data_IF_652587322917
#
_entry.id   IF_652587322917
#
_cell.length_a   1.000
_cell.length_b   1.000
_cell.length_c   1.000
_cell.angle_alpha   90.00
_cell.angle_beta   90.00
_cell.angle_gamma   90.00
#
_symmetry.space_group_name_H-M   'P 1'
#
loop_
_entity.id
_entity.type
_entity.pdbx_description
1 polymer ?
#
# COMPACT_ATOMS: atom_id res chain seq x y z
N UNK A 1 -76.16 45.47 38.76
CA UNK A 1 -75.43 46.63 38.15
C UNK A 1 -73.53 45.50 38.83
N UNK A 2 -73.17 44.71 37.93
CA UNK A 2 -72.03 44.51 38.25
C UNK A 2 -71.27 44.23 36.66
N UNK A 3 -70.92 45.36 35.92
CA UNK A 3 -69.65 44.65 34.73
C UNK A 3 -68.68 43.75 35.15
N UNK A 4 -68.63 42.80 34.63
CA UNK A 4 -67.12 42.15 34.55
C UNK A 4 -66.61 42.15 33.08
N UNK A 5 -65.97 43.13 33.35
CA UNK A 5 -64.80 43.26 32.25
C UNK A 5 -64.13 42.10 32.09
N UNK A 6 -64.28 41.18 30.65
CA UNK A 6 -63.17 40.21 30.44
C UNK A 6 -61.91 40.65 29.69
N UNK A 7 -61.09 40.39 30.27
CA UNK A 7 -59.57 40.34 29.69
C UNK A 7 -59.47 39.48 28.82
N UNK A 8 -59.58 39.51 27.82
CA UNK A 8 -59.15 38.94 26.65
C UNK A 8 -57.58 38.77 26.29
N UNK A 9 -56.92 37.63 27.13
CA UNK A 9 -55.43 37.27 26.97
C UNK A 9 -55.06 37.05 25.60
N UNK A 10 -54.58 37.79 25.05
CA UNK A 10 -54.31 37.66 23.48
C UNK A 10 -52.48 36.91 23.82
N UNK A 11 -52.75 35.65 23.94
CA UNK A 11 -51.42 34.82 23.74
C UNK A 11 -50.68 35.10 22.50
N UNK A 12 -49.86 35.96 22.05
CA UNK A 12 -48.71 36.23 20.82
C UNK A 12 -47.83 35.13 20.98
N UNK A 13 -48.46 34.01 19.52
CA UNK A 13 -47.97 33.15 19.29
C UNK A 13 -47.09 33.32 18.19
N UNK A 14 -45.98 33.53 19.04
CA UNK A 14 -44.43 33.41 18.50
C UNK A 14 -44.16 32.46 17.50
N UNK A 15 -44.72 32.82 15.90
CA UNK A 15 -44.46 31.87 15.12
C UNK A 15 -43.09 32.26 14.64
N UNK A 16 -42.14 31.07 14.81
CA UNK A 16 -40.65 30.82 14.71
C UNK A 16 -41.03 30.74 12.90
N UNK A 17 -40.43 31.33 12.22
CA UNK A 17 -40.29 31.71 10.91
C UNK A 17 -38.82 30.27 10.67
N UNK A 18 -39.33 28.85 10.21
CA UNK A 18 -38.27 27.71 9.84
C UNK A 18 -37.80 28.36 8.68
N UNK A 19 -36.58 29.02 8.12
CA UNK A 19 -36.48 28.86 7.12
C UNK A 19 -36.20 27.82 6.46
N UNK A 20 -36.67 27.26 5.60
CA UNK A 20 -36.65 25.69 4.79
C UNK A 20 -35.33 26.28 3.86
N UNK A 21 -34.36 25.23 3.64
CA UNK A 21 -33.49 24.95 2.69
C UNK A 21 -34.24 25.27 0.95
N UNK A 22 -33.29 26.10 0.14
CA UNK A 22 -34.48 26.29 -1.34
C UNK A 22 -33.45 25.01 -2.18
N UNK A 23 -34.13 24.50 -3.45
CA UNK A 23 -33.72 23.45 -4.31
C UNK A 23 -32.79 23.22 -4.87
N UNK A 24 -32.40 25.31 -5.14
CA UNK A 24 -31.25 25.30 -5.91
C UNK A 24 -30.13 25.56 -4.70
N UNK A 25 -29.97 25.74 -3.57
CA UNK A 25 -28.86 25.76 -2.98
C UNK A 25 -28.54 24.15 -2.59
N UNK A 26 -29.19 23.02 -2.45
CA UNK A 26 -28.70 21.68 -2.20
C UNK A 26 -28.43 21.02 -3.67
N UNK A 27 -29.32 21.55 -5.26
CA UNK A 27 -28.31 21.29 -6.19
C UNK A 27 -27.08 21.89 -6.45
N UNK A 28 -26.38 22.95 -6.10
CA UNK A 28 -25.17 23.25 -6.00
C UNK A 28 -24.56 22.74 -4.83
N UNK A 29 -24.86 22.58 -3.70
CA UNK A 29 -23.77 21.73 -3.04
C UNK A 29 -23.47 20.63 -3.50
N UNK A 30 -24.65 19.52 -4.20
CA UNK A 30 -24.39 18.35 -4.71
C UNK A 30 -23.86 18.58 -6.03
N UNK A 31 -23.59 19.11 -6.91
CA UNK A 31 -23.14 19.41 -7.72
C UNK A 31 -21.16 19.68 -7.54
N UNK A 32 -21.02 20.92 -6.93
CA UNK A 32 -19.84 20.81 -6.14
C UNK A 32 -18.95 19.22 -5.79
N UNK A 33 -20.05 19.07 -4.69
CA UNK A 33 -19.54 17.66 -3.90
C UNK A 33 -19.21 16.51 -5.27
N UNK A 34 -20.35 16.56 -6.14
CA UNK A 34 -19.53 15.80 -7.47
C UNK A 34 -18.55 15.63 -8.16
N UNK A 35 -18.40 17.20 -8.59
CA UNK A 35 -16.47 17.17 -9.08
C UNK A 35 -15.40 16.94 -8.04
N UNK A 36 -15.68 17.55 -6.58
CA UNK A 36 -14.21 17.16 -5.94
C UNK A 36 -14.20 15.79 -5.83
N UNK A 37 -15.28 14.65 -5.52
CA UNK A 37 -15.53 12.92 -5.27
C UNK A 37 -15.40 12.55 -6.72
N UNK A 38 -15.19 12.95 -7.94
CA UNK A 38 -14.40 12.57 -9.34
C UNK A 38 -13.09 12.41 -9.05
N UNK A 39 -12.32 13.50 -8.84
CA UNK A 39 -11.02 13.86 -8.72
C UNK A 39 -10.40 12.79 -7.09
N UNK A 40 -11.10 12.80 -6.25
CA UNK A 40 -10.64 12.59 -4.96
C UNK A 40 -10.61 10.58 -4.66
N UNK A 41 -11.71 10.06 -5.65
CA UNK A 41 -11.93 8.47 -5.33
C UNK A 41 -10.53 7.94 -6.04
N UNK A 42 -10.16 8.21 -7.52
CA UNK A 42 -8.98 7.57 -8.29
C UNK A 42 -7.77 7.75 -7.18
N UNK A 43 -7.61 8.88 -6.76
CA UNK A 43 -6.59 8.83 -5.75
C UNK A 43 -6.16 8.36 -4.38
N UNK A 44 -8.00 7.93 -3.84
CA UNK A 44 -7.69 7.59 -2.90
C UNK A 44 -7.88 5.78 -2.86
N UNK A 45 -7.88 5.33 -4.03
CA UNK A 45 -7.60 3.95 -4.31
C UNK A 45 -6.11 3.55 -4.39
N UNK A 46 -5.21 4.98 -5.69
CA UNK A 46 -4.17 4.50 -5.65
C UNK A 46 -3.49 4.83 -4.25
N UNK A 47 -4.15 5.78 -3.37
CA UNK A 47 -3.37 5.42 -1.81
C UNK A 47 -3.32 4.16 -1.05
N UNK A 48 -4.56 3.47 -1.11
CA UNK A 48 -4.58 2.53 -0.23
C UNK A 48 -4.10 1.26 -0.90
N UNK A 49 -3.90 1.11 -2.38
CA UNK A 49 -3.36 0.10 -3.35
C UNK A 49 -2.05 0.01 -3.14
N UNK A 50 -1.36 1.30 -2.86
CA UNK A 50 0.44 1.55 -2.58
C UNK A 50 0.27 1.13 -0.60
N UNK A 51 -0.36 1.47 -0.10
CA UNK A 51 -0.83 0.96 1.75
C UNK A 51 -0.27 -0.61 1.67
N UNK A 52 -1.13 -1.31 0.77
CA UNK A 52 -0.79 -2.85 0.25
C UNK A 52 0.13 -3.36 0.01
N UNK A 53 0.73 -2.42 -0.86
CA UNK A 53 2.29 -2.79 -1.16
C UNK A 53 3.24 -2.88 -0.03
N UNK A 54 3.36 -1.68 1.08
CA UNK A 54 4.08 -2.14 1.85
C UNK A 54 4.00 -2.85 2.72
N UNK A 55 2.43 -3.33 3.15
CA UNK A 55 2.22 -4.51 3.69
C UNK A 55 2.91 -5.49 3.56
N UNK A 56 3.17 -5.97 2.02
CA UNK A 56 3.63 -6.83 1.52
C UNK A 56 5.51 -6.80 1.58
N UNK A 57 5.38 -5.59 1.82
CA UNK A 57 6.90 -5.57 2.11
C UNK A 57 7.42 -5.73 3.69
N UNK A 58 6.47 -5.42 4.22
CA UNK A 58 7.06 -5.74 5.97
C UNK A 58 6.75 -6.99 5.92
N UNK A 59 5.34 -7.71 5.52
CA UNK A 59 5.39 -9.23 5.36
C UNK A 59 6.63 -10.13 5.02
N UNK A 60 7.22 -9.53 3.97
CA UNK A 60 8.54 -9.92 3.61
C UNK A 60 10.29 -10.18 4.42
N UNK A 61 9.62 -9.37 5.60
CA UNK A 61 10.99 -9.30 6.76
C UNK A 61 11.40 -10.54 7.07
N UNK A 62 10.24 -11.64 7.26
CA UNK A 62 10.93 -12.96 7.69
C UNK A 62 11.92 -13.87 6.36
N UNK A 63 11.44 -13.56 5.51
CA UNK A 63 11.66 -14.09 4.46
C UNK A 63 12.99 -13.87 4.28
N UNK A 64 13.62 -12.05 4.24
CA UNK A 64 14.64 -11.60 4.59
C UNK A 64 15.89 -12.13 5.72
N UNK A 65 14.64 -12.29 6.80
CA UNK A 65 15.80 -12.77 7.57
C UNK A 65 16.21 -14.24 7.76
N UNK A 66 15.60 -15.22 7.21
CA UNK A 66 15.66 -16.65 6.18
C UNK A 66 16.91 -16.63 5.46
N UNK A 67 16.54 -15.42 4.81
CA UNK A 67 17.84 -15.66 3.61
C UNK A 67 19.24 -15.35 4.22
N UNK A 68 19.14 -14.19 5.17
CA UNK A 68 20.16 -13.95 5.90
C UNK A 68 20.80 -14.77 6.61
N UNK A 69 20.36 -15.17 7.55
CA UNK A 69 20.48 -16.55 8.58
C UNK A 69 21.02 -17.73 7.80
N UNK A 70 20.37 -18.07 6.42
CA UNK A 70 21.15 -19.25 5.90
C UNK A 70 22.22 -18.80 4.66
N UNK A 71 22.33 -17.46 4.67
CA UNK A 71 23.58 -17.46 4.11
C UNK A 71 24.71 -17.28 5.37
N UNK A 72 24.41 -16.46 6.53
CA UNK A 72 25.77 -16.53 7.54
C UNK A 72 26.09 -17.98 7.98
N UNK A 73 25.23 -18.63 7.89
CA UNK A 73 25.06 -20.31 8.48
C UNK A 73 26.08 -21.57 7.50
N UNK A 74 25.45 -21.21 5.91
CA UNK A 74 26.16 -21.93 4.98
C UNK A 74 26.61 -21.00 3.54
N UNK A 75 26.79 -19.84 3.92
CA UNK A 75 27.58 -19.03 2.84
C UNK A 75 26.52 -18.94 1.50
N UNK A 76 27.36 -19.12 0.30
CA UNK A 76 26.68 -19.24 -1.11
C UNK A 76 26.52 -20.15 -1.44
N UNK A 77 25.03 -20.43 -1.34
CA UNK A 77 24.25 -21.82 -1.84
C UNK A 77 22.91 -21.54 -2.22
N UNK A 78 22.26 -22.17 -2.95
CA UNK A 78 20.81 -21.87 -3.25
C UNK A 78 19.68 -21.54 -2.65
N UNK A 79 19.48 -20.08 -2.09
CA UNK A 79 18.64 -19.81 -1.09
C UNK A 79 17.38 -20.85 -0.93
N UNK A 80 16.61 -20.46 -2.01
CA UNK A 80 15.12 -21.20 -2.06
C UNK A 80 14.97 -22.80 -1.59
N UNK A 81 16.46 -23.38 -1.63
CA UNK A 81 16.86 -24.77 -0.73
C UNK A 81 16.99 -24.02 0.50
N UNK A 82 17.92 -23.47 0.33
CA UNK A 82 18.68 -23.19 2.23
C UNK A 82 17.13 -22.67 2.90
N UNK A 83 16.47 -22.27 2.71
CA UNK A 83 15.39 -20.99 3.08
C UNK A 83 13.63 -22.22 3.59
N UNK A 84 13.98 -23.09 2.69
CA UNK A 84 12.95 -24.25 2.85
C UNK A 84 12.21 -24.87 3.93
N UNK A 85 13.34 -24.77 5.29
CA UNK A 85 12.69 -25.18 6.33
C UNK A 85 12.23 -24.23 7.29
N UNK A 86 12.90 -22.88 6.49
CA UNK A 86 12.45 -21.52 7.62
C UNK A 86 12.20 -20.75 7.51
N UNK A 87 11.34 -20.76 6.34
CA UNK A 87 11.20 -19.95 5.90
C UNK A 87 9.05 -20.44 5.18
N UNK A 88 8.26 -20.04 5.45
CA UNK A 88 6.93 -20.61 4.65
C UNK A 88 6.08 -19.47 4.77
N UNK A 89 5.45 -18.82 3.73
CA UNK A 89 4.35 -17.97 3.48
C UNK A 89 2.92 -18.63 3.43
N UNK A 90 1.62 -17.71 3.96
CA UNK A 90 0.40 -18.11 3.63
C UNK A 90 -0.20 -16.73 3.41
N UNK A 91 -0.79 -17.30 2.36
CA UNK A 91 -1.55 -16.05 1.32
C UNK A 91 -2.80 -14.86 2.28
N UNK A 92 -2.62 -13.52 1.67
CA UNK A 92 -3.25 -12.73 2.70
C UNK A 92 -4.30 -12.17 1.74
N UNK A 93 -4.71 -10.80 2.16
CA UNK A 93 -5.71 -10.16 1.00
C UNK A 93 -5.34 -9.34 -0.07
N UNK A 94 -4.05 -8.90 0.50
CA UNK A 94 -3.06 -8.18 -0.59
C UNK A 94 -2.04 -8.79 -0.91
N UNK A 95 -1.29 -10.03 -0.57
CA UNK A 95 -0.16 -10.49 -1.00
C UNK A 95 -0.84 -11.95 -1.39
N UNK A 96 -0.59 -12.48 -2.73
CA UNK A 96 -0.80 -13.86 -3.15
C UNK A 96 0.34 -14.86 -2.75
N UNK A 97 1.58 -14.57 -3.02
CA UNK A 97 2.70 -15.61 -2.72
C UNK A 97 4.27 -14.65 -2.08
N UNK A 98 4.93 -15.09 -1.80
CA UNK A 98 6.30 -14.53 -1.17
C UNK A 98 7.27 -15.65 -1.24
N UNK A 99 8.25 -15.95 -2.26
CA UNK A 99 9.18 -16.74 -2.46
C UNK A 99 10.65 -16.41 -2.12
N UNK A 100 11.41 -17.10 -2.20
CA UNK A 100 12.93 -16.37 -2.39
C UNK A 100 13.46 -17.74 -3.26
N UNK A 101 13.67 -16.88 -4.53
CA UNK A 101 14.46 -17.56 -5.16
C UNK A 101 16.00 -18.27 -5.33
N UNK A 102 16.64 -18.94 -5.91
CA UNK A 102 17.91 -19.48 -5.85
C UNK A 102 18.60 -18.31 -5.72
N UNK A 103 18.59 -17.27 -6.39
CA UNK A 103 20.18 -16.22 -6.09
C UNK A 103 19.55 -15.39 -4.82
N UNK A 104 18.51 -15.39 -4.26
CA UNK A 104 18.57 -15.02 -2.62
C UNK A 104 17.45 -13.87 -2.92
N UNK A 105 16.88 -13.61 -4.34
CA UNK A 105 16.04 -12.87 -4.58
C UNK A 105 14.33 -13.09 -4.14
N UNK A 106 13.78 -12.08 -3.55
CA UNK A 106 12.69 -12.17 -2.93
C UNK A 106 11.57 -12.18 -3.67
N UNK A 107 10.97 -12.45 -4.02
CA UNK A 107 9.47 -11.95 -5.15
C UNK A 107 8.38 -11.96 -4.31
N UNK A 108 7.67 -11.31 -4.68
CA UNK A 108 6.43 -10.43 -3.66
C UNK A 108 5.13 -10.28 -4.76
N UNK A 109 4.39 -10.98 -4.64
CA UNK A 109 3.15 -11.57 -6.04
C UNK A 109 1.99 -11.14 -5.47
N UNK A 110 1.48 -10.02 -5.51
CA UNK A 110 0.02 -9.10 -5.07
C UNK A 110 -1.27 -9.85 -5.61
N UNK A 111 -1.80 -9.47 -4.87
CA UNK A 111 -3.69 -9.97 -5.33
C UNK A 111 -4.18 -9.17 -6.58
N UNK A 112 -4.74 -9.55 -7.93
CA UNK A 112 -5.63 -9.03 -8.23
C UNK A 112 -6.06 -7.35 -7.89
N UNK A 113 -6.48 -7.92 -6.34
CA UNK A 113 -7.10 -6.45 -5.76
C UNK A 113 -6.68 -5.64 -5.36
N UNK A 114 -4.67 -5.57 -5.88
CA UNK A 114 -3.50 -4.32 -5.92
C UNK A 114 -3.49 -4.26 -6.77
N UNK A 115 -2.79 -5.19 -8.26
CA UNK A 115 -2.23 -4.67 -9.41
C UNK A 115 -2.57 -5.79 -10.38
N UNK A 116 -3.10 -5.58 -11.73
CA UNK A 116 -3.46 -6.45 -12.50
C UNK A 116 -2.28 -7.45 -12.85
N UNK A 117 -3.01 -8.78 -13.29
CA UNK A 117 -1.69 -10.07 -13.23
C UNK A 117 -1.27 -9.50 -14.56
N UNK A 118 0.42 -9.89 -14.43
CA UNK A 118 1.11 -9.84 -15.27
C UNK A 118 1.96 -8.41 -14.74
N UNK A 119 1.30 -7.60 -13.71
CA UNK A 119 2.18 -6.25 -13.11
C UNK A 119 2.12 -6.10 -11.66
N UNK A 120 2.26 -7.27 -11.34
CA UNK A 120 1.85 -7.49 -9.54
C UNK A 120 2.88 -8.02 -8.62
N UNK A 121 4.27 -7.93 -9.25
CA UNK A 121 5.18 -8.88 -8.73
C UNK A 121 6.34 -7.46 -8.20
N UNK A 122 7.00 -7.00 -7.05
CA UNK A 122 8.02 -7.08 -6.26
C UNK A 122 8.94 -7.40 -6.20
N UNK A 123 9.92 -7.03 -6.70
CA UNK A 123 11.46 -7.79 -6.30
C UNK A 123 11.96 -7.08 -5.25
N UNK A 124 12.86 -7.65 -4.17
CA UNK A 124 13.29 -7.07 -3.22
C UNK A 124 15.12 -7.98 -3.62
N UNK A 125 16.19 -7.33 -4.19
CA UNK A 125 17.16 -7.43 -4.12
C UNK A 125 18.63 -7.81 -3.17
N UNK A 126 19.07 -8.56 -2.71
CA UNK A 126 20.61 -8.17 -1.89
C UNK A 126 21.35 -7.65 -2.91
N UNK A 127 21.81 -7.16 -2.03
CA UNK A 127 23.07 -6.11 -2.80
C UNK A 127 23.99 -5.69 -1.81
N UNK A 128 25.23 -5.09 -2.28
CA UNK A 128 25.70 -3.66 -1.37
C UNK A 128 25.80 -2.22 -1.63
N UNK A 129 24.58 -2.08 -2.59
CA UNK A 129 24.15 -0.58 -2.76
C UNK A 129 22.98 -0.11 -2.72
N UNK A 130 22.62 -0.46 -1.30
CA UNK A 130 20.72 -0.42 -1.30
C UNK A 130 20.10 0.98 -1.84
N UNK A 131 21.11 1.91 -1.51
CA UNK A 131 20.52 3.65 -1.74
C UNK A 131 20.80 3.84 -3.14
N UNK A 132 21.40 2.93 -3.93
CA UNK A 132 21.69 3.03 -5.53
C UNK A 132 20.53 3.02 -6.37
N UNK A 133 20.62 4.12 -7.20
CA UNK A 133 19.13 4.40 -7.56
C UNK A 133 18.88 2.91 -8.93
N UNK A 134 19.53 2.21 -8.96
CA UNK A 134 19.69 1.25 -9.74
C UNK A 134 20.52 0.41 -9.21
N UNK A 135 20.31 0.01 -7.96
CA UNK A 135 21.57 -1.35 -7.40
C UNK A 135 21.87 -1.89 -8.03
N UNK A 136 23.09 -2.55 -8.41
CA UNK A 136 23.45 -3.98 -8.81
C UNK A 136 23.12 -5.29 -7.79
N UNK A 137 21.61 -6.18 -8.62
CA UNK A 137 21.89 -7.10 -7.45
C UNK A 137 23.27 -8.04 -7.52
N UNK A 138 22.95 -8.85 -6.02
CA UNK A 138 24.09 -10.08 -5.79
C UNK A 138 23.36 -11.19 -5.88
N UNK A 139 23.93 -12.47 -6.74
CA UNK A 139 23.64 -13.62 -6.74
C UNK A 139 23.81 -14.52 -5.75
N UNK A 140 23.34 -14.54 -4.28
CA UNK A 140 23.66 -15.39 -3.38
C UNK A 140 24.19 -16.91 -3.76
N UNK A 141 23.36 -17.37 -4.42
CA UNK A 141 24.13 -19.06 -5.20
C UNK A 141 25.21 -18.90 -5.64
N UNK A 142 26.07 -17.76 -6.29
CA UNK A 142 27.69 -18.33 -6.91
C UNK A 142 28.67 -17.46 -5.74
N UNK A 143 29.51 -17.38 -6.12
CA UNK A 143 31.40 -16.87 -5.63
C UNK A 143 31.21 -14.96 -5.30
N UNK A 144 30.37 -14.70 -6.79
CA UNK A 144 30.20 -13.24 -6.46
C UNK A 144 29.33 -12.83 -5.35
N UNK A 145 28.78 -13.06 -4.93
CA UNK A 145 27.39 -13.55 -3.69
C UNK A 145 28.20 -13.19 -2.50
N UNK A 146 30.06 -13.89 -2.39
CA UNK A 146 29.86 -14.01 -0.87
C UNK A 146 30.72 -12.71 -0.40
N UNK A 147 30.41 -11.33 -1.25
CA UNK A 147 31.09 -10.38 -0.74
C UNK A 147 29.77 -9.47 -0.11
N UNK A 148 28.33 -10.31 0.05
CA UNK A 148 26.91 -9.54 0.34
C UNK A 148 26.93 -9.49 1.92
N UNK A 149 26.82 -7.80 2.47
CA UNK A 149 26.63 -7.21 3.79
C UNK A 149 25.54 -7.40 4.06
N UNK A 150 24.64 -7.43 3.56
CA UNK A 150 23.59 -7.72 4.55
C UNK A 150 22.31 -6.80 3.39
N UNK A 151 23.03 -5.80 2.66
CA UNK A 151 21.86 -4.71 2.13
C UNK A 151 20.85 -5.47 1.34
N UNK A 152 19.94 -4.64 1.73
CA UNK A 152 18.36 -4.98 0.42
C UNK A 152 18.01 -3.35 -0.48
N UNK A 153 17.56 -4.05 -1.40
CA UNK A 153 16.52 -2.77 -2.34
C UNK A 153 15.58 -3.46 -3.10
N UNK A 154 14.58 -2.66 -2.79
CA UNK A 154 13.89 -2.72 -3.68
C UNK A 154 13.05 -2.28 -5.22
N UNK A 155 14.79 -1.19 -5.88
CA UNK A 155 14.88 -0.71 -6.71
C UNK A 155 15.23 -1.59 -8.03
N UNK A 156 14.48 -2.60 -8.18
CA UNK A 156 14.81 -3.88 -8.98
C UNK A 156 14.55 -3.58 -10.80
N UNK A 157 15.21 -3.61 -11.94
CA UNK A 157 14.57 -3.93 -12.86
C UNK A 157 13.58 -4.79 -13.43
N UNK A 158 13.72 -5.79 -12.10
CA UNK A 158 12.79 -6.86 -12.93
C UNK A 158 11.51 -6.81 -12.20
N UNK A 159 11.52 -5.77 -11.22
CA UNK A 159 10.52 -5.11 -11.41
C UNK A 159 8.87 -5.24 -11.94
N UNK A 160 8.34 -5.80 -11.80
CA UNK A 160 6.89 -5.50 -13.05
C UNK A 160 5.73 -4.63 -12.08
N UNK A 161 5.61 -4.31 -11.11
CA UNK A 161 5.01 -3.79 -10.33
C UNK A 161 4.42 -2.03 -11.01
N UNK A 162 3.48 -1.89 -11.28
CA UNK A 162 3.25 -0.05 -11.56
C UNK A 162 3.66 0.84 -10.76
N UNK A 163 4.89 1.53 -11.14
CA UNK A 163 5.37 2.55 -10.77
C UNK A 163 4.40 3.33 -9.56
N UNK A 164 3.44 3.86 -10.24
CA UNK A 164 2.46 4.62 -9.09
C UNK A 164 2.15 3.75 -8.02
N UNK A 165 2.30 2.51 -8.00
CA UNK A 165 1.59 1.67 -6.63
C UNK A 165 3.42 1.70 -6.03
N UNK A 166 4.44 1.83 -6.63
CA UNK A 166 5.72 1.58 -5.85
C UNK A 166 5.73 2.63 -4.55
N UNK A 167 6.34 2.70 -3.69
CA UNK A 167 6.90 3.18 -2.57
C UNK A 167 7.50 4.58 -3.02
N UNK A 168 7.93 5.73 -2.29
CA UNK A 168 8.97 6.34 -3.36
C UNK A 168 10.42 6.06 -3.28
N UNK A 169 10.73 5.07 -2.10
CA UNK A 169 12.03 4.34 -1.57
C UNK A 169 12.35 3.03 -3.17
N UNK A 170 11.06 2.93 -3.44
CA UNK A 170 11.32 1.32 -4.44
C UNK A 170 11.08 2.06 -6.13
N UNK A 171 11.05 2.83 -6.33
CA UNK A 171 11.00 3.80 -7.93
C UNK A 171 12.64 4.28 -8.02
N UNK A 172 12.73 3.79 -9.29
CA UNK A 172 13.71 4.27 -10.29
C UNK A 172 13.51 5.40 -10.66
N UNK A 173 14.74 6.76 -10.05
CA UNK A 173 14.59 7.51 -10.82
C UNK A 173 14.98 7.35 -12.17
N UNK A 174 14.20 8.18 -13.67
CA UNK A 174 14.73 8.16 -14.74
C UNK A 174 15.66 9.77 -15.21
#
# INVERSE_FOLDING_TARGET
>A
MHSEIQEVNQSTQKQSTEAGFTLIEVMVVVAIIGILVAVAVPQYQDYIARSRVVEGMNLSSSAKLAVTEAFASRGTVPMDEATSGSFTFAPTRSVKLIEVTPSGVIAIDYQISVAPEGKNTLHLVPTNEPDANVPKPLDLSKPEGSTWAGGWSCRSTETNLLSQLLPSECRISK
#
